data_IF_881725030629
#
_entry.id   IF_881725030629
#
_cell.length_a   1.000
_cell.length_b   1.000
_cell.length_c   1.000
_cell.angle_alpha   90.00
_cell.angle_beta   90.00
_cell.angle_gamma   90.00
#
_symmetry.space_group_name_H-M   'P 1'
#
loop_
_entity.id
_entity.type
_entity.pdbx_description
1 polymer ?
#
# COMPACT_ATOMS: atom_id res chain seq x y z
N UNK A 1 -21.56 -13.98 -35.29
CA UNK A 1 -22.09 -13.64 -33.85
C UNK A 1 -22.80 -12.76 -33.99
N UNK A 2 -24.24 -13.82 -33.21
CA UNK A 2 -25.50 -12.88 -33.24
C UNK A 2 -25.23 -11.32 -32.27
N UNK A 3 -25.59 -10.65 -33.22
CA UNK A 3 -26.00 -8.95 -32.91
C UNK A 3 -26.39 -8.79 -31.41
N UNK A 4 -27.11 -9.55 -31.06
CA UNK A 4 -27.88 -9.47 -29.46
C UNK A 4 -26.54 -9.89 -28.32
N UNK A 5 -25.79 -11.55 -29.21
CA UNK A 5 -24.80 -11.52 -27.88
C UNK A 5 -23.81 -10.44 -27.79
N UNK A 6 -23.28 -10.14 -28.91
CA UNK A 6 -22.50 -9.06 -29.25
C UNK A 6 -21.92 -8.11 -27.96
N UNK A 7 -23.69 -7.41 -28.59
CA UNK A 7 -24.28 -6.08 -27.53
C UNK A 7 -23.80 -6.73 -26.13
N UNK A 8 -24.39 -7.53 -25.53
CA UNK A 8 -24.39 -8.47 -24.22
C UNK A 8 -22.74 -8.02 -23.53
N UNK A 9 -22.19 -8.69 -24.65
CA UNK A 9 -20.95 -8.87 -24.31
C UNK A 9 -20.18 -7.62 -24.05
N UNK A 10 -20.54 -6.65 -24.90
CA UNK A 10 -19.96 -5.36 -24.86
C UNK A 10 -20.11 -4.86 -23.55
N UNK A 11 -21.87 -4.70 -23.31
CA UNK A 11 -22.55 -4.11 -21.91
C UNK A 11 -21.74 -5.03 -20.71
N UNK A 12 -21.18 -6.18 -20.43
CA UNK A 12 -20.87 -6.79 -19.51
C UNK A 12 -19.02 -6.59 -19.86
N UNK A 13 -18.26 -5.99 -20.25
CA UNK A 13 -16.95 -5.89 -20.29
C UNK A 13 -17.04 -4.35 -20.40
N UNK A 14 -17.88 -3.28 -20.30
CA UNK A 14 -18.24 -2.15 -19.77
C UNK A 14 -18.35 -1.94 -18.60
N UNK A 15 -19.31 -2.80 -18.25
CA UNK A 15 -19.95 -3.28 -16.45
C UNK A 15 -18.30 -3.49 -15.63
N UNK A 16 -18.25 -4.45 -16.31
CA UNK A 16 -16.59 -5.17 -15.45
C UNK A 16 -15.69 -3.70 -15.33
N UNK A 17 -15.20 -3.62 -16.46
CA UNK A 17 -14.46 -1.93 -16.89
C UNK A 17 -14.51 -0.97 -15.54
N UNK A 18 -15.51 -1.00 -15.36
CA UNK A 18 -16.11 0.22 -14.46
C UNK A 18 -16.09 -0.39 -13.42
N UNK A 19 -16.28 -1.55 -13.06
CA UNK A 19 -15.88 -2.04 -11.27
C UNK A 19 -14.63 -2.17 -11.07
N UNK A 20 -13.53 -2.56 -12.14
CA UNK A 20 -12.31 -2.53 -11.76
C UNK A 20 -12.04 -0.97 -11.80
N UNK A 21 -12.30 -0.11 -12.64
CA UNK A 21 -12.10 1.51 -12.21
C UNK A 21 -12.11 1.66 -10.65
N UNK A 22 -12.95 1.72 -10.34
CA UNK A 22 -13.65 1.76 -8.58
C UNK A 22 -13.22 0.69 -7.47
N UNK A 23 -12.93 -0.14 -7.78
CA UNK A 23 -11.25 -1.19 -7.20
C UNK A 23 -10.06 -0.59 -7.16
N UNK A 24 -9.79 -0.27 -8.45
CA UNK A 24 -8.32 0.78 -8.31
C UNK A 24 -8.33 1.58 -7.52
N UNK A 25 -9.22 2.76 -7.49
CA UNK A 25 -9.39 3.87 -6.72
C UNK A 25 -9.38 3.50 -5.62
N UNK A 26 -10.06 2.87 -5.13
CA UNK A 26 -10.35 2.56 -3.73
C UNK A 26 -9.09 1.45 -3.35
N UNK A 27 -8.62 1.09 -3.78
CA UNK A 27 -7.01 0.55 -3.29
C UNK A 27 -5.99 1.76 -3.67
N UNK A 28 -5.92 2.21 -3.85
CA UNK A 28 -5.25 3.83 -4.57
C UNK A 28 -5.31 4.64 -2.84
N UNK A 29 -6.76 5.04 -2.57
CA UNK A 29 -7.06 5.25 -1.50
C UNK A 29 -6.53 4.46 -0.24
N UNK A 30 -6.61 3.52 0.29
CA UNK A 30 -6.17 2.88 0.78
C UNK A 30 -4.57 2.70 1.39
N UNK A 31 -4.15 2.50 0.09
CA UNK A 31 -2.44 2.46 -0.30
C UNK A 31 -2.05 3.87 0.36
N UNK A 32 -2.77 4.94 0.37
CA UNK A 32 -2.43 6.34 0.19
C UNK A 32 -2.74 6.15 2.03
N UNK A 33 -3.95 5.91 2.91
CA UNK A 33 -4.08 5.90 4.09
C UNK A 33 -3.11 5.42 5.14
N UNK A 34 -2.60 4.19 4.57
CA UNK A 34 -1.83 3.22 4.96
C UNK A 34 -0.47 3.99 5.32
N UNK A 35 0.00 4.35 4.15
CA UNK A 35 1.66 5.00 4.26
C UNK A 35 1.34 6.34 4.72
N UNK A 36 0.53 6.90 4.85
CA UNK A 36 0.30 8.13 5.74
C UNK A 36 0.70 7.52 7.26
N UNK A 37 -0.18 6.40 7.38
CA UNK A 37 -0.38 6.01 8.91
C UNK A 37 1.27 5.17 9.14
N UNK A 38 1.57 4.72 8.32
CA UNK A 38 3.36 3.90 8.85
C UNK A 38 4.29 5.42 8.58
N UNK A 39 4.57 6.19 7.63
CA UNK A 39 5.27 7.69 7.92
C UNK A 39 4.94 8.20 9.68
N UNK A 40 3.56 8.38 9.99
CA UNK A 40 3.52 9.04 11.35
C UNK A 40 3.99 8.12 12.62
N UNK A 41 3.99 6.47 12.26
CA UNK A 41 4.82 5.71 13.03
C UNK A 41 6.04 5.67 13.29
N UNK A 42 6.91 5.65 12.03
CA UNK A 42 7.89 5.78 11.71
C UNK A 42 9.06 6.75 12.31
N UNK A 43 7.73 8.36 12.12
CA UNK A 43 8.42 9.18 12.77
C UNK A 43 8.50 9.40 14.54
N UNK A 44 7.25 8.75 14.87
CA UNK A 44 6.95 9.03 16.35
C UNK A 44 8.15 7.88 16.91
N UNK A 45 8.36 6.39 16.30
CA UNK A 45 9.66 5.61 16.50
C UNK A 45 10.89 6.38 16.66
N UNK A 46 11.17 6.83 15.70
CA UNK A 46 12.58 7.68 15.93
C UNK A 46 12.45 8.71 16.52
N UNK A 47 11.48 9.30 16.75
CA UNK A 47 11.92 10.65 17.98
C UNK A 47 11.77 9.75 19.40
N UNK A 48 10.82 9.14 19.79
CA UNK A 48 11.10 8.28 20.78
C UNK A 48 12.60 7.34 20.69
N UNK A 49 13.11 7.02 19.86
CA UNK A 49 14.27 6.33 20.25
C UNK A 49 15.35 7.86 20.25
N UNK A 50 15.06 8.54 19.55
CA UNK A 50 16.29 9.90 19.85
C UNK A 50 16.25 10.68 21.35
N UNK A 51 14.78 10.66 21.86
CA UNK A 51 14.57 10.61 22.97
C UNK A 51 14.67 10.30 24.31
N UNK A 52 14.64 8.35 23.75
CA UNK A 52 16.08 7.93 24.58
C UNK A 52 17.70 7.80 24.67
N UNK A 53 17.70 8.04 23.42
CA UNK A 53 19.67 8.01 23.68
C UNK A 53 19.94 9.12 24.57
N UNK A 54 19.09 10.46 24.35
CA UNK A 54 19.40 11.79 24.73
C UNK A 54 19.22 11.85 26.67
N UNK A 55 18.02 10.93 26.93
CA UNK A 55 17.63 10.47 28.52
C UNK A 55 18.88 9.41 28.76
N UNK A 56 19.40 8.31 28.34
CA UNK A 56 20.42 7.70 28.53
C UNK A 56 21.54 8.32 29.03
N UNK A 57 22.04 9.29 27.96
CA UNK A 57 23.23 9.70 27.93
C UNK A 57 23.37 11.13 29.60
N UNK A 58 21.88 11.68 29.66
CA UNK A 58 21.91 12.65 31.05
C UNK A 58 21.96 11.53 32.05
N UNK A 59 20.95 11.00 32.07
CA UNK A 59 21.26 9.50 33.34
C UNK A 59 22.58 9.11 33.28
N UNK A 60 24.05 9.29 32.61
CA UNK A 60 25.31 8.81 32.94
C UNK A 60 25.50 7.83 31.95
N UNK A 61 24.65 6.95 31.19
CA UNK A 61 25.60 6.09 30.57
C UNK A 61 26.76 6.79 29.16
N UNK A 62 27.48 5.87 28.72
CA UNK A 62 28.12 6.22 28.32
C UNK A 62 27.61 6.35 26.41
N UNK A 63 28.60 6.92 25.90
CA UNK A 63 27.63 7.13 24.25
C UNK A 63 27.80 5.71 23.51
N UNK A 64 28.57 4.96 23.85
CA UNK A 64 28.28 3.53 23.16
C UNK A 64 27.41 2.71 23.91
N UNK A 65 27.29 2.86 24.97
CA UNK A 65 26.17 1.76 25.78
C UNK A 65 24.57 2.65 25.40
N UNK A 66 24.40 3.84 25.06
CA UNK A 66 23.37 4.07 25.03
C UNK A 66 22.89 4.00 23.73
N UNK A 67 24.12 4.54 22.11
CA UNK A 67 23.50 4.00 21.45
C UNK A 67 23.10 2.54 20.71
N UNK A 68 23.86 1.70 21.27
CA UNK A 68 23.23 0.06 21.28
C UNK A 68 21.82 -0.54 22.25
N UNK A 69 21.52 0.67 22.78
CA UNK A 69 20.13 0.57 23.71
C UNK A 69 19.49 1.01 23.19
N UNK A 70 19.43 2.46 22.35
CA UNK A 70 18.88 2.60 21.06
C UNK A 70 18.33 2.25 19.79
N UNK A 71 19.81 1.33 19.47
CA UNK A 71 19.85 0.30 18.14
C UNK A 71 18.79 -0.89 18.98
N UNK A 72 19.13 -1.35 19.93
CA UNK A 72 17.95 -2.64 20.24
C UNK A 72 16.49 -2.20 20.64
N UNK A 73 15.94 -0.87 20.56
CA UNK A 73 14.52 -0.30 20.41
C UNK A 73 14.09 0.06 19.43
N UNK A 74 15.03 0.64 18.42
CA UNK A 74 14.79 0.33 16.82
C UNK A 74 14.62 -1.03 16.19
N UNK A 75 15.46 -2.01 16.36
CA UNK A 75 14.82 -3.70 16.10
C UNK A 75 13.69 -3.76 16.79
N UNK A 76 13.13 -3.44 17.66
CA UNK A 76 11.65 -3.43 18.37
C UNK A 76 10.87 -2.81 17.68
N UNK A 77 11.03 -1.58 17.28
CA UNK A 77 10.01 -0.82 16.74
C UNK A 77 9.89 -1.09 15.38
N UNK A 78 10.75 -2.23 14.42
CA UNK A 78 10.88 -2.34 12.99
C UNK A 78 10.08 -3.42 12.91
N UNK A 79 9.96 -4.20 14.53
CA UNK A 79 9.23 -5.60 14.20
C UNK A 79 8.37 -5.51 14.95
N UNK A 80 7.49 -3.99 14.99
CA UNK A 80 6.24 -3.61 15.83
C UNK A 80 4.85 -4.42 15.37
N UNK A 81 4.78 -5.42 15.49
CA UNK A 81 3.29 -5.67 14.86
C UNK A 81 2.13 -5.09 13.88
N UNK A 82 1.57 -3.91 14.49
CA UNK A 82 1.17 -2.38 13.50
C UNK A 82 1.54 -2.13 12.38
N UNK A 83 2.90 -1.99 12.38
CA UNK A 83 3.62 -1.38 11.61
C UNK A 83 4.22 -2.31 10.35
N UNK A 84 4.28 -4.01 11.16
CA UNK A 84 4.40 -4.38 9.50
C UNK A 84 3.06 -4.86 9.34
N UNK A 85 2.09 -5.12 10.15
CA UNK A 85 0.76 -5.23 9.20
C UNK A 85 0.32 -4.40 8.06
N UNK A 86 0.50 -3.21 8.51
CA UNK A 86 0.57 -1.78 7.72
C UNK A 86 0.96 -2.31 6.33
N UNK A 87 2.83 -2.56 6.36
CA UNK A 87 3.48 -2.45 4.90
C UNK A 87 2.96 -3.71 4.27
N UNK A 88 2.34 -4.35 5.39
CA UNK A 88 1.94 -6.16 4.66
C UNK A 88 1.12 -5.47 3.60
N UNK A 89 0.20 -4.78 3.87
CA UNK A 89 -1.26 -4.61 3.60
C UNK A 89 -1.24 -3.20 2.29
N UNK A 90 -0.25 -2.67 2.80
CA UNK A 90 0.21 -2.00 1.49
C UNK A 90 1.17 -2.19 0.08
N UNK A 91 1.60 -3.21 0.45
CA UNK A 91 2.65 -4.65 0.02
C UNK A 91 1.04 -5.08 -1.22
N UNK A 92 0.55 -5.52 -0.37
CA UNK A 92 -0.58 -6.44 -1.38
C UNK A 92 -1.61 -5.87 -2.05
N UNK A 93 -2.22 -4.47 -1.43
CA UNK A 93 -3.18 -3.53 -2.40
C UNK A 93 -2.26 -3.45 -3.80
N UNK A 94 -1.13 -2.82 -3.39
CA UNK A 94 -0.47 -2.61 -4.82
C UNK A 94 -0.13 -3.42 -5.43
N UNK A 95 0.27 -4.85 -5.49
CA UNK A 95 0.05 -6.00 -6.17
C UNK A 95 -1.50 -6.19 -6.73
N UNK A 96 -2.52 -6.06 -5.83
CA UNK A 96 -4.27 -6.32 -6.36
C UNK A 96 -3.98 -5.23 -7.53
N UNK A 97 -3.01 -4.18 -6.95
CA UNK A 97 -4.13 -2.57 -8.01
C UNK A 97 -3.37 -2.91 -9.60
N UNK A 98 -2.08 -3.38 -9.60
CA UNK A 98 -1.38 -3.63 -10.98
C UNK A 98 -2.10 -4.41 -11.38
N UNK A 99 -2.43 -6.00 -11.20
CA UNK A 99 -3.36 -7.10 -11.49
C UNK A 99 -4.29 -6.50 -12.03
N UNK A 100 -5.29 -5.84 -11.22
CA UNK A 100 -6.91 -4.83 -12.14
C UNK A 100 -6.15 -3.90 -12.73
N UNK A 101 -4.92 -3.28 -13.24
CA UNK A 101 -4.64 -2.55 -14.22
C UNK A 101 -4.32 -3.14 -15.45
N UNK A 102 -3.80 -4.19 -15.29
CA UNK A 102 -4.01 -5.27 -16.54
C UNK A 102 -5.13 -6.15 -16.88
N UNK A 103 -5.90 -6.43 -16.07
CA UNK A 103 -7.69 -6.58 -16.39
C UNK A 103 -8.00 -5.72 -17.15
N UNK A 104 -7.87 -4.51 -16.43
CA UNK A 104 -8.40 -3.06 -17.45
C UNK A 104 -7.95 -2.61 -18.89
N UNK A 105 -6.87 -2.94 -19.21
CA UNK A 105 -6.30 -3.02 -20.56
C UNK A 105 -6.80 -4.25 -21.42
N UNK A 106 -7.24 -5.37 -20.98
CA UNK A 106 -7.87 -6.58 -21.57
C UNK A 106 -8.93 -5.93 -21.78
N UNK A 107 -9.74 -5.36 -20.92
CA UNK A 107 -10.89 -5.17 -21.03
C UNK A 107 -11.14 -3.97 -22.31
N UNK A 108 -10.26 -2.58 -22.05
CA UNK A 108 -10.14 -1.54 -22.89
C UNK A 108 -9.60 -2.08 -24.41
N UNK A 109 -9.12 -3.27 -24.30
CA UNK A 109 -8.18 -3.22 -26.11
C UNK A 109 -9.81 -4.20 -26.59
N UNK A 110 -10.31 -5.05 -25.61
CA UNK A 110 -11.24 -5.97 -26.34
C UNK A 110 -12.86 -4.90 -26.88
N UNK A 111 -12.90 -3.76 -26.14
CA UNK A 111 -13.90 -2.87 -26.27
C UNK A 111 -13.76 -1.91 -27.81
N UNK A 112 -12.24 -1.78 -27.89
CA UNK A 112 -11.58 -1.08 -28.70
C UNK A 112 -11.72 -1.63 -30.04
N UNK A 113 -11.78 -3.41 -29.82
CA UNK A 113 -11.56 -3.94 -31.14
C UNK A 113 -12.86 -3.94 -31.66
N UNK A 114 -13.68 -4.42 -30.79
CA UNK A 114 -15.29 -4.11 -31.01
C UNK A 114 -16.29 -2.99 -31.77
N UNK A 115 -15.32 -1.49 -31.50
CA UNK A 115 -15.81 -0.15 -32.07
C UNK A 115 -15.59 -0.36 -33.61
N UNK A 116 -14.40 -0.79 -33.62
CA UNK A 116 -13.59 -0.72 -35.08
C UNK A 116 -14.32 -1.72 -36.05
N UNK A 117 -14.80 -2.86 -35.77
CA UNK A 117 -16.30 -3.27 -36.60
C UNK A 117 -17.23 -2.77 -36.71
#
# INVERSE_FOLDING_TARGET
>A
MDEIKKELLIDRAEYMLAEIEDEITRLQMQIEKDTIAVNRMEDQFSASEEDFYIAAIDAGLDEKEAAMQRDDLYAAHINDPTLVNLKQCIEYNKRRAVALKQDREIYLFYLQQNEEE
#
